data_IF_866002910812
#
_entry.id   IF_866002910812
#
_cell.length_a   1.000
_cell.length_b   1.000
_cell.length_c   1.000
_cell.angle_alpha   90.00
_cell.angle_beta   90.00
_cell.angle_gamma   90.00
#
_symmetry.space_group_name_H-M   'P 1'
#
loop_
_entity.id
_entity.type
_entity.pdbx_description
1 polymer ?
#
# COMPACT_ATOMS: atom_id res chain seq x y z
N UNK A 1 8.58 13.02 -59.42
CA UNK A 1 10.26 13.40 -59.51
C UNK A 1 10.35 14.77 -58.24
N UNK A 2 11.74 14.05 -57.53
CA UNK A 2 12.29 14.45 -56.61
C UNK A 2 12.84 16.13 -56.68
N UNK A 3 12.41 16.84 -55.69
CA UNK A 3 13.52 18.34 -55.82
C UNK A 3 13.75 17.98 -54.22
N UNK A 4 15.25 17.61 -54.52
CA UNK A 4 15.72 17.58 -53.05
C UNK A 4 16.66 18.53 -52.95
N UNK A 5 16.73 19.71 -51.72
CA UNK A 5 17.64 21.03 -51.42
C UNK A 5 17.92 20.41 -50.04
N UNK A 6 19.51 20.37 -49.66
CA UNK A 6 20.32 20.36 -49.31
C UNK A 6 20.71 21.17 -48.05
N UNK A 7 20.96 20.18 -47.03
CA UNK A 7 21.85 20.64 -45.88
C UNK A 7 22.87 21.59 -46.08
N UNK A 8 23.00 22.49 -45.00
CA UNK A 8 24.41 22.94 -45.50
C UNK A 8 24.78 24.50 -44.50
N UNK A 9 25.90 23.77 -43.63
CA UNK A 9 26.44 24.06 -42.40
C UNK A 9 25.39 25.37 -41.40
N UNK A 10 25.88 25.06 -39.84
CA UNK A 10 27.10 25.66 -39.41
C UNK A 10 27.56 25.24 -38.02
N UNK A 11 29.04 24.73 -37.57
CA UNK A 11 29.22 24.22 -36.49
C UNK A 11 29.31 25.17 -35.85
N UNK A 12 28.57 25.49 -34.53
CA UNK A 12 28.86 26.02 -33.25
C UNK A 12 29.47 25.12 -32.22
N UNK A 13 30.29 24.27 -31.84
CA UNK A 13 30.93 24.20 -30.87
C UNK A 13 31.15 25.33 -29.26
N UNK A 14 30.39 24.96 -28.49
CA UNK A 14 31.11 25.36 -26.89
C UNK A 14 30.99 24.23 -26.23
N UNK A 15 32.80 23.87 -25.56
CA UNK A 15 32.80 23.22 -24.74
C UNK A 15 33.18 24.19 -23.64
N UNK A 16 31.87 23.86 -22.52
CA UNK A 16 32.63 24.26 -21.00
C UNK A 16 32.88 23.19 -20.42
N UNK A 17 34.30 22.89 -20.17
CA UNK A 17 35.05 21.74 -19.33
C UNK A 17 34.69 22.57 -17.43
N UNK A 18 33.81 21.45 -17.04
CA UNK A 18 34.30 21.79 -15.39
C UNK A 18 34.02 20.66 -14.32
N UNK A 19 35.64 20.39 -14.39
CA UNK A 19 36.27 19.27 -13.78
C UNK A 19 35.78 19.73 -11.93
N UNK A 20 35.71 19.10 -11.13
CA UNK A 20 36.06 18.62 -9.90
C UNK A 20 34.64 18.25 -9.13
N UNK A 21 35.01 16.92 -8.88
CA UNK A 21 35.51 16.21 -7.85
C UNK A 21 34.96 15.13 -6.93
N UNK A 22 35.21 13.94 -7.27
CA UNK A 22 35.03 13.22 -6.15
C UNK A 22 36.34 11.93 -6.64
N UNK A 23 36.93 11.84 -5.75
CA UNK A 23 37.74 10.60 -4.95
C UNK A 23 37.10 9.47 -4.34
N UNK A 24 37.68 8.47 -4.32
CA UNK A 24 37.55 7.25 -3.26
C UNK A 24 36.00 7.08 -3.09
N UNK A 25 36.13 5.20 -2.96
CA UNK A 25 36.60 4.28 -2.71
C UNK A 25 36.02 2.90 -4.17
N UNK A 26 36.89 2.31 -4.63
CA UNK A 26 36.98 1.26 -5.28
C UNK A 26 37.21 0.07 -3.91
N UNK A 27 36.60 -0.32 -3.21
CA UNK A 27 37.12 -1.86 -2.66
C UNK A 27 36.60 -3.22 -3.63
N UNK A 28 37.04 -3.84 -4.14
CA UNK A 28 37.34 -5.12 -4.34
C UNK A 28 37.61 -5.99 -3.95
N UNK A 29 37.13 -6.68 -3.30
CA UNK A 29 37.14 -8.51 -3.03
C UNK A 29 35.89 -9.15 -3.52
N UNK A 30 36.10 -10.44 -4.48
CA UNK A 30 36.82 -10.85 -4.22
C UNK A 30 36.56 -12.82 -3.85
N UNK A 31 36.00 -13.20 -4.40
CA UNK A 31 35.02 -14.41 -4.05
C UNK A 31 36.36 -16.00 -4.66
N UNK A 32 36.81 -15.87 -3.13
CA UNK A 32 37.45 -17.72 -3.29
C UNK A 32 38.03 -18.16 -2.45
N UNK A 33 38.23 -19.03 -1.18
CA UNK A 33 39.00 -19.98 -0.61
C UNK A 33 38.04 -20.63 1.14
N UNK A 34 37.68 -21.29 1.15
CA UNK A 34 37.69 -22.96 2.08
C UNK A 34 38.31 -22.41 2.99
N UNK A 35 38.50 -22.50 4.57
CA UNK A 35 38.51 -23.43 5.76
C UNK A 35 38.15 -23.38 6.71
N UNK A 36 37.77 -24.29 7.60
CA UNK A 36 37.38 -24.83 8.67
C UNK A 36 38.02 -23.81 10.45
N UNK A 37 36.99 -23.70 11.11
CA UNK A 37 37.02 -24.18 12.78
C UNK A 37 37.83 -23.44 13.53
N UNK A 38 37.83 -22.42 14.14
CA UNK A 38 38.19 -21.72 15.59
C UNK A 38 37.12 -21.04 16.38
N UNK A 39 36.84 -21.96 17.65
CA UNK A 39 35.94 -21.05 18.53
C UNK A 39 36.80 -20.00 19.19
N UNK A 40 36.00 -18.92 19.30
CA UNK A 40 36.56 -18.12 20.31
C UNK A 40 35.66 -17.40 20.94
N UNK A 41 35.53 -17.45 22.58
CA UNK A 41 34.40 -16.60 23.33
C UNK A 41 35.00 -15.22 22.95
N UNK A 42 34.25 -13.98 23.01
CA UNK A 42 33.62 -13.14 23.39
C UNK A 42 32.14 -12.77 23.61
N UNK A 43 31.94 -12.83 24.50
CA UNK A 43 31.14 -12.39 25.45
C UNK A 43 31.55 -10.91 25.65
N UNK A 44 30.28 -9.96 24.91
CA UNK A 44 30.36 -8.59 25.95
C UNK A 44 29.37 -7.27 24.87
N UNK A 45 28.10 -7.72 25.61
CA UNK A 45 26.92 -6.23 25.46
C UNK A 45 26.56 -6.30 24.41
N UNK A 46 25.10 -7.08 24.62
CA UNK A 46 23.56 -6.57 24.50
C UNK A 46 22.51 -5.82 25.57
N UNK A 47 23.20 -4.31 25.95
CA UNK A 47 22.67 -4.00 26.96
C UNK A 47 22.52 -2.19 26.97
N UNK A 48 23.00 -1.97 25.64
CA UNK A 48 22.31 0.09 25.56
C UNK A 48 21.12 0.10 24.68
N UNK A 49 20.67 -1.05 23.93
CA UNK A 49 19.91 -0.56 22.73
C UNK A 49 18.04 -0.95 23.30
N UNK A 50 17.95 -1.40 25.02
CA UNK A 50 16.38 -1.75 25.08
C UNK A 50 15.88 -0.10 26.53
N UNK A 51 17.46 0.19 26.38
CA UNK A 51 17.10 1.58 27.24
C UNK A 51 17.00 2.93 26.43
N UNK A 52 17.03 3.06 25.50
CA UNK A 52 17.16 4.18 24.65
C UNK A 52 15.33 4.28 24.16
N UNK A 53 14.68 3.06 24.36
CA UNK A 53 12.77 3.47 23.80
C UNK A 53 12.33 3.94 24.97
N UNK A 54 12.58 4.54 25.90
CA UNK A 54 11.48 4.29 27.40
C UNK A 54 11.52 6.15 27.26
N UNK A 55 12.25 6.64 26.55
CA UNK A 55 12.39 8.65 26.88
C UNK A 55 12.17 9.26 25.27
N UNK A 56 11.78 8.49 24.43
CA UNK A 56 11.54 9.25 23.37
C UNK A 56 9.97 11.23 23.78
N UNK A 57 10.51 12.09 23.80
CA UNK A 57 9.70 12.71 24.30
C UNK A 57 8.26 12.85 23.33
N UNK A 58 7.36 12.92 23.85
CA UNK A 58 5.94 13.34 22.84
C UNK A 58 6.34 14.37 22.22
N UNK A 59 6.14 14.38 21.37
CA UNK A 59 6.63 15.18 19.99
C UNK A 59 5.06 16.29 20.24
N UNK A 60 5.59 17.55 20.52
CA UNK A 60 4.42 18.43 20.60
C UNK A 60 3.63 18.53 19.35
N UNK A 61 2.82 19.52 18.99
CA UNK A 61 2.25 19.64 17.56
C UNK A 61 3.39 20.58 16.65
N UNK A 62 4.37 21.45 17.42
CA UNK A 62 5.28 21.83 16.79
C UNK A 62 6.40 21.53 16.10
N UNK A 63 6.89 19.78 17.05
CA UNK A 63 7.84 19.28 16.54
C UNK A 63 7.39 18.44 15.31
N UNK A 64 6.24 18.20 15.35
CA UNK A 64 5.12 17.35 14.03
C UNK A 64 5.04 18.26 13.11
N UNK A 65 5.15 19.42 13.00
CA UNK A 65 4.66 20.62 12.01
C UNK A 65 6.27 20.82 11.47
N UNK A 66 7.15 20.96 12.25
CA UNK A 66 8.58 20.77 12.17
C UNK A 66 9.13 19.36 11.66
N UNK A 67 8.72 18.32 11.99
CA UNK A 67 9.37 17.26 11.25
C UNK A 67 8.40 17.04 10.10
N UNK A 68 7.44 17.62 10.08
CA UNK A 68 5.95 17.37 8.39
C UNK A 68 6.86 18.43 7.21
N UNK A 69 7.61 19.60 7.43
CA UNK A 69 8.33 20.25 6.98
C UNK A 69 9.51 19.41 6.50
N UNK A 70 10.54 18.81 7.46
CA UNK A 70 11.67 19.09 7.55
C UNK A 70 11.70 17.46 6.44
N UNK A 71 10.54 16.52 6.57
CA UNK A 71 10.29 14.91 5.70
C UNK A 71 9.44 15.88 4.41
N UNK A 72 9.10 16.83 4.66
CA UNK A 72 8.23 17.28 2.92
C UNK A 72 9.76 18.20 2.13
N UNK A 73 10.76 18.60 2.91
CA UNK A 73 11.60 19.11 2.37
C UNK A 73 12.75 18.02 1.98
N UNK A 74 12.99 17.29 2.94
CA UNK A 74 13.66 15.58 2.36
C UNK A 74 13.12 14.86 1.35
N UNK A 75 11.80 15.24 0.92
CA UNK A 75 10.98 14.65 0.03
C UNK A 75 11.37 15.41 -1.46
N UNK A 76 12.09 16.66 -1.48
CA UNK A 76 12.16 17.29 -2.35
C UNK A 76 13.12 17.02 -3.26
N UNK A 77 13.02 16.02 -4.34
CA UNK A 77 13.73 15.68 -5.26
C UNK A 77 15.11 16.73 -5.66
N UNK A 78 16.69 16.45 -5.08
CA UNK A 78 17.37 17.38 -5.05
C UNK A 78 17.41 17.96 -6.52
N UNK A 79 17.29 17.57 -7.46
CA UNK A 79 17.41 18.81 -8.83
C UNK A 79 16.13 19.99 -8.82
N UNK A 80 15.01 19.26 -7.78
CA UNK A 80 13.61 20.37 -8.21
C UNK A 80 14.06 22.07 -7.94
N UNK A 81 15.15 22.05 -7.17
CA UNK A 81 15.66 23.00 -6.84
C UNK A 81 16.50 23.71 -7.74
N UNK A 82 17.33 22.71 -8.81
CA UNK A 82 18.22 23.27 -9.61
C UNK A 82 17.02 23.78 -11.42
N UNK A 83 16.40 22.97 -11.52
CA UNK A 83 15.33 23.06 -12.44
C UNK A 83 14.51 24.02 -12.55
N UNK A 84 14.44 24.67 -11.29
CA UNK A 84 14.01 25.98 -11.29
C UNK A 84 14.26 27.06 -12.24
N UNK A 85 15.42 27.01 -12.56
CA UNK A 85 16.54 28.45 -13.41
C UNK A 85 16.22 27.22 -14.71
N UNK A 86 16.03 26.28 -15.06
CA UNK A 86 15.84 26.03 -16.66
C UNK A 86 14.78 26.22 -17.54
N UNK A 87 14.79 26.75 -18.50
CA UNK A 87 13.76 27.02 -19.37
C UNK A 87 13.10 25.68 -20.30
N UNK A 88 12.15 25.59 -20.22
CA UNK A 88 10.73 24.66 -21.01
C UNK A 88 11.65 24.06 -21.81
N UNK A 89 12.43 24.32 -22.70
CA UNK A 89 13.16 23.91 -23.82
C UNK A 89 14.49 23.51 -23.65
N UNK A 90 15.34 23.47 -22.35
CA UNK A 90 16.20 22.76 -21.82
C UNK A 90 15.77 21.37 -20.98
N UNK A 91 14.58 21.77 -20.66
CA UNK A 91 13.97 20.44 -20.20
C UNK A 91 13.50 19.47 -21.25
N UNK A 92 12.54 19.95 -22.18
CA UNK A 92 12.19 19.28 -23.37
C UNK A 92 13.84 18.58 -24.30
N UNK A 93 14.98 19.02 -24.20
CA UNK A 93 16.22 19.09 -24.89
C UNK A 93 16.55 17.84 -24.13
N UNK A 94 16.59 17.45 -22.66
CA UNK A 94 17.15 16.69 -21.55
C UNK A 94 16.21 15.47 -21.64
N UNK A 95 14.87 15.80 -21.57
CA UNK A 95 13.94 14.49 -22.02
C UNK A 95 14.33 13.52 -23.34
N UNK A 96 14.47 15.02 -24.41
CA UNK A 96 14.77 13.99 -25.96
C UNK A 96 15.80 13.20 -25.95
N UNK A 97 17.14 13.72 -24.73
CA UNK A 97 18.32 13.10 -24.66
C UNK A 97 18.16 11.97 -23.51
N UNK A 98 17.60 11.41 -23.00
CA UNK A 98 16.74 10.38 -22.75
C UNK A 98 16.27 9.55 -23.31
N UNK A 99 15.56 9.80 -24.02
CA UNK A 99 14.62 8.74 -25.18
C UNK A 99 15.53 8.22 -26.06
N UNK A 100 17.13 8.66 -26.40
CA UNK A 100 17.68 8.84 -27.60
C UNK A 100 18.81 7.75 -26.94
N UNK A 101 18.44 7.16 -25.58
CA UNK A 101 19.55 6.23 -24.41
C UNK A 101 18.38 5.55 -23.48
N UNK A 102 17.89 4.40 -24.04
CA UNK A 102 16.34 3.69 -23.64
C UNK A 102 17.24 3.00 -22.37
N UNK A 103 18.36 2.88 -21.80
CA UNK A 103 19.42 2.44 -20.70
C UNK A 103 18.95 3.25 -19.61
N UNK A 104 18.65 4.71 -20.00
CA UNK A 104 18.50 5.59 -18.59
C UNK A 104 16.72 5.42 -18.22
N UNK A 105 15.85 5.16 -19.42
CA UNK A 105 14.49 4.79 -18.59
C UNK A 105 14.44 3.25 -18.58
N UNK A 106 15.24 2.58 -18.73
CA UNK A 106 14.87 0.98 -18.47
C UNK A 106 15.72 0.98 -16.83
N UNK A 107 14.81 1.31 -16.05
CA UNK A 107 14.77 0.63 -14.80
C UNK A 107 13.57 -0.35 -14.40
N UNK A 108 13.51 -1.14 -13.61
CA UNK A 108 12.66 -1.94 -12.88
C UNK A 108 11.91 -0.60 -12.31
N UNK A 109 10.62 -0.70 -11.84
CA UNK A 109 9.77 0.25 -10.87
C UNK A 109 9.59 -0.16 -9.96
N UNK A 110 10.72 -1.10 -9.46
CA UNK A 110 11.10 -1.94 -7.87
C UNK A 110 12.04 -1.31 -7.74
N UNK A 111 13.46 -1.09 -8.52
CA UNK A 111 14.75 -0.46 -8.25
C UNK A 111 14.50 0.73 -9.41
N UNK A 112 14.46 2.02 -9.18
CA UNK A 112 14.85 2.76 -10.29
C UNK A 112 15.92 3.48 -10.02
N UNK A 113 16.59 3.64 -11.43
CA UNK A 113 18.20 4.22 -11.54
C UNK A 113 18.02 5.38 -11.44
N UNK A 114 19.06 6.40 -10.80
CA UNK A 114 18.69 8.07 -10.58
C UNK A 114 19.07 8.53 -11.80
N UNK A 115 18.71 7.79 -13.30
CA UNK A 115 18.72 8.35 -14.43
C UNK A 115 17.16 8.14 -14.61
N UNK A 116 16.08 7.22 -14.79
CA UNK A 116 14.88 7.61 -14.57
C UNK A 116 14.31 8.36 -13.39
N UNK A 117 15.05 8.58 -12.36
CA UNK A 117 14.19 9.45 -11.43
C UNK A 117 14.56 11.02 -11.90
N UNK A 118 15.44 11.32 -12.48
CA UNK A 118 15.74 12.34 -13.18
C UNK A 118 15.24 12.55 -14.36
N UNK A 119 14.50 11.86 -15.43
CA UNK A 119 14.02 12.17 -16.27
C UNK A 119 12.32 12.40 -15.91
N UNK A 120 11.78 11.55 -14.89
CA UNK A 120 10.66 11.28 -13.90
C UNK A 120 10.03 12.87 -13.48
N UNK A 121 11.47 13.54 -12.74
CA UNK A 121 11.65 14.89 -12.40
C UNK A 121 11.52 16.12 -13.29
N UNK A 122 12.24 15.46 -14.40
CA UNK A 122 12.20 16.39 -15.73
C UNK A 122 10.69 17.01 -16.18
N UNK A 123 10.13 15.63 -16.73
CA UNK A 123 8.69 15.44 -16.96
C UNK A 123 7.85 16.25 -15.73
N UNK A 124 7.88 15.39 -14.78
CA UNK A 124 6.97 16.48 -13.18
C UNK A 124 7.16 17.96 -13.42
N UNK A 125 8.49 18.45 -13.32
CA UNK A 125 8.97 19.40 -13.68
C UNK A 125 8.17 20.41 -14.96
N UNK A 126 7.91 19.92 -16.15
CA UNK A 126 7.72 21.00 -17.30
C UNK A 126 5.90 20.89 -16.81
N UNK A 127 5.57 19.96 -16.67
CA UNK A 127 3.99 19.55 -16.43
C UNK A 127 3.52 20.71 -15.34
N UNK A 128 4.04 20.92 -14.44
CA UNK A 128 3.23 21.62 -13.51
C UNK A 128 3.82 23.30 -13.80
N UNK A 129 4.40 23.24 -14.82
CA UNK A 129 4.77 25.09 -15.48
C UNK A 129 3.80 24.99 -17.02
N UNK A 130 3.50 24.14 -17.79
CA UNK A 130 2.98 24.03 -19.17
C UNK A 130 2.40 22.84 -19.56
N UNK A 131 1.42 22.37 -18.73
CA UNK A 131 0.99 20.76 -19.10
C UNK A 131 0.67 20.49 -20.60
N UNK A 132 0.06 21.40 -21.00
CA UNK A 132 -0.31 21.54 -22.21
C UNK A 132 1.05 20.92 -23.43
N UNK A 133 2.31 22.30 -22.80
CA UNK A 133 3.37 21.59 -23.96
C UNK A 133 3.62 20.18 -23.66
N UNK A 134 4.06 20.06 -21.96
CA UNK A 134 4.50 18.49 -21.60
C UNK A 134 3.65 17.07 -22.20
N UNK A 135 2.33 17.43 -22.12
CA UNK A 135 1.42 16.44 -22.58
C UNK A 135 1.81 16.06 -24.17
N UNK A 136 1.74 17.89 -25.01
CA UNK A 136 1.50 17.15 -26.20
C UNK A 136 3.07 16.67 -26.79
N UNK A 137 3.94 16.70 -25.90
CA UNK A 137 5.48 16.16 -26.20
C UNK A 137 5.27 14.54 -25.91
N UNK A 138 5.17 14.33 -25.29
CA UNK A 138 4.95 12.72 -24.47
C UNK A 138 3.60 12.40 -25.41
N UNK A 139 2.97 13.12 -25.91
CA UNK A 139 1.91 12.44 -27.08
C UNK A 139 2.87 12.20 -28.08
N UNK A 140 3.63 12.84 -28.43
CA UNK A 140 5.15 12.77 -29.69
C UNK A 140 5.88 11.70 -29.75
N UNK A 141 6.11 10.82 -28.28
CA UNK A 141 6.90 9.96 -27.55
C UNK A 141 6.24 8.34 -29.08
N UNK A 142 6.97 8.28 -29.46
CA UNK A 142 6.97 6.81 -30.35
C UNK A 142 7.17 5.25 -29.73
N UNK A 143 8.88 5.76 -28.69
CA UNK A 143 8.91 4.50 -28.31
C UNK A 143 7.85 4.04 -27.18
N UNK A 144 6.72 2.72 -27.18
CA UNK A 144 6.26 2.53 -26.14
C UNK A 144 6.57 1.88 -24.99
N UNK A 145 8.05 1.12 -24.78
CA UNK A 145 8.30 1.28 -23.31
C UNK A 145 8.65 2.82 -22.66
N UNK A 146 9.54 3.57 -23.42
CA UNK A 146 9.79 4.77 -23.18
C UNK A 146 8.36 5.40 -22.79
N UNK A 147 7.38 5.46 -23.63
CA UNK A 147 5.94 5.75 -23.00
C UNK A 147 5.51 5.29 -22.19
N UNK A 148 4.97 3.93 -21.85
CA UNK A 148 4.98 2.95 -20.75
C UNK A 148 5.56 4.27 -19.40
N UNK A 149 6.89 3.97 -19.29
CA UNK A 149 7.67 4.74 -18.10
C UNK A 149 6.88 5.56 -17.85
N UNK A 150 7.11 6.81 -18.86
CA UNK A 150 6.67 7.95 -18.49
C UNK A 150 5.15 8.59 -18.16
N UNK A 151 4.32 7.52 -18.67
CA UNK A 151 2.90 7.22 -18.28
C UNK A 151 2.70 7.94 -16.77
N UNK A 152 3.48 7.19 -15.93
CA UNK A 152 3.47 6.81 -14.90
C UNK A 152 3.37 8.03 -14.22
N UNK A 153 4.54 8.92 -14.47
CA UNK A 153 4.52 10.60 -14.35
C UNK A 153 3.34 11.18 -14.93
N UNK A 154 3.27 10.76 -15.43
CA UNK A 154 1.77 11.68 -16.08
C UNK A 154 0.91 11.44 -15.85
N UNK A 155 0.27 10.29 -15.10
CA UNK A 155 -0.98 9.76 -14.15
C UNK A 155 -0.43 10.49 -12.37
N UNK A 156 0.73 10.63 -12.50
CA UNK A 156 0.99 11.68 -11.24
C UNK A 156 0.90 13.09 -10.93
N UNK A 157 0.81 13.45 -12.02
CA UNK A 157 0.60 14.84 -12.42
C UNK A 157 0.12 15.65 -13.39
N UNK A 158 -1.05 14.52 -13.47
CA UNK A 158 -2.52 14.98 -14.27
C UNK A 158 -3.45 16.28 -12.88
N UNK A 159 -3.50 17.32 -13.89
CA UNK A 159 -4.40 18.13 -13.25
C UNK A 159 -5.90 17.68 -12.64
N UNK A 160 -6.57 18.08 -11.56
CA UNK A 160 -7.48 17.58 -11.13
C UNK A 160 -8.77 17.92 -11.53
N UNK A 161 -8.43 18.99 -12.27
CA UNK A 161 -9.87 19.91 -13.21
C UNK A 161 -9.45 19.10 -14.58
N UNK A 162 -9.32 17.99 -14.83
CA UNK A 162 -9.09 17.43 -16.25
C UNK A 162 -8.90 15.70 -15.97
N UNK A 163 -9.69 15.53 -15.02
CA UNK A 163 -10.17 14.39 -14.68
C UNK A 163 -10.76 13.35 -15.77
N UNK A 164 -11.82 14.24 -16.59
CA UNK A 164 -12.15 13.45 -17.67
C UNK A 164 -11.90 13.18 -18.95
N UNK A 165 -10.81 14.07 -18.92
CA UNK A 165 -10.04 13.96 -20.23
C UNK A 165 -8.84 12.99 -20.07
N UNK A 166 -8.40 12.95 -18.72
CA UNK A 166 -7.79 11.77 -18.02
C UNK A 166 -7.69 10.16 -18.50
N UNK A 167 -9.54 10.34 -18.16
CA UNK A 167 -10.18 9.23 -17.93
C UNK A 167 -10.33 8.36 -19.62
N UNK A 168 -10.56 9.30 -20.65
CA UNK A 168 -10.96 9.54 -21.93
C UNK A 168 -9.31 8.88 -22.68
N UNK A 169 -8.25 9.69 -22.10
CA UNK A 169 -6.95 9.49 -22.42
C UNK A 169 -6.83 7.59 -21.91
N UNK A 170 -6.88 7.11 -21.07
CA UNK A 170 -6.79 6.06 -21.11
C UNK A 170 -7.88 4.72 -21.55
N UNK A 171 -8.74 5.32 -21.73
CA UNK A 171 -9.46 4.35 -22.56
C UNK A 171 -9.26 4.57 -24.35
N UNK A 172 -8.47 5.69 -24.35
CA UNK A 172 -7.79 5.59 -26.08
C UNK A 172 -6.61 4.68 -26.07
N UNK A 173 -5.76 4.69 -25.03
CA UNK A 173 -4.81 3.98 -25.25
C UNK A 173 -4.41 2.95 -23.86
N UNK A 174 -5.32 1.81 -23.61
CA UNK A 174 -5.41 1.22 -22.84
C UNK A 174 -3.60 0.47 -22.47
N UNK A 175 -3.28 0.60 -23.81
CA UNK A 175 -2.06 -0.39 -23.49
C UNK A 175 -0.72 0.75 -22.95
N UNK A 176 -0.88 1.95 -23.12
CA UNK A 176 0.25 2.39 -22.58
C UNK A 176 0.33 2.60 -20.97
N UNK A 177 -1.16 2.13 -20.85
CA UNK A 177 -1.86 2.06 -18.74
C UNK A 177 -2.11 0.87 -18.63
N UNK A 178 -0.97 -0.27 -19.03
CA UNK A 178 -1.19 -1.92 -18.43
C UNK A 178 -1.80 -1.62 -17.44
N UNK A 179 -2.80 -3.26 -16.44
CA UNK A 179 -2.81 -3.65 -15.29
C UNK A 179 -1.77 -3.37 -14.41
N UNK A 180 -1.41 -2.71 -13.02
CA UNK A 180 -0.54 -2.67 -12.22
C UNK A 180 0.01 -1.15 -12.78
N UNK A 181 -0.26 -0.89 -13.71
CA UNK A 181 0.65 1.37 -13.90
C UNK A 181 -0.20 1.91 -13.14
N UNK A 182 0.31 2.68 -11.67
CA UNK A 182 -0.18 3.44 -10.88
C UNK A 182 -0.63 4.89 -11.76
N UNK A 183 -0.63 5.31 -12.55
CA UNK A 183 -1.32 6.28 -13.59
C UNK A 183 -2.61 5.32 -14.14
N UNK A 184 -3.17 4.43 -14.01
CA UNK A 184 -4.20 4.10 -14.30
C UNK A 184 -5.28 3.55 -13.06
N UNK A 185 -4.57 3.93 -12.24
CA UNK A 185 -5.30 4.13 -10.92
C UNK A 185 -5.60 5.43 -10.46
N UNK A 186 -4.75 5.97 -11.02
CA UNK A 186 -5.10 7.85 -10.89
C UNK A 186 -6.34 8.23 -11.29
N UNK A 187 -6.30 7.99 -12.81
CA UNK A 187 -7.18 8.35 -13.82
C UNK A 187 -8.45 7.70 -13.36
N UNK A 188 -9.01 6.45 -13.12
CA UNK A 188 -10.01 5.69 -12.98
C UNK A 188 -10.73 6.21 -11.35
N UNK A 189 -9.90 6.50 -10.40
CA UNK A 189 -10.07 7.84 -9.50
C UNK A 189 -10.78 8.81 -9.45
N UNK A 190 -9.65 9.63 -10.09
CA UNK A 190 -10.78 10.97 -11.12
C UNK A 190 -11.86 11.45 -11.45
N UNK A 191 -11.47 9.80 -12.51
CA UNK A 191 -12.84 9.87 -13.07
C UNK A 191 -14.07 9.74 -12.61
N UNK A 192 -13.93 8.35 -11.83
CA UNK A 192 -14.87 8.36 -10.37
C UNK A 192 -15.10 9.31 -9.88
N UNK A 193 -14.67 10.15 -9.22
CA UNK A 193 -14.61 11.64 -8.34
C UNK A 193 -15.24 12.21 -9.29
N UNK A 194 -15.22 12.50 -10.31
CA UNK A 194 -15.71 13.33 -11.47
C UNK A 194 -17.31 13.19 -11.41
N UNK A 195 -17.37 11.84 -11.66
CA UNK A 195 -18.68 11.32 -11.90
C UNK A 195 -19.33 11.62 -11.20
N UNK A 196 -18.96 10.75 -9.73
CA UNK A 196 -20.20 11.27 -8.56
C UNK A 196 -20.33 12.39 -8.26
N UNK A 197 -19.08 13.80 -8.68
CA UNK A 197 -19.69 15.24 -8.36
C UNK A 197 -20.75 15.50 -9.45
N UNK A 198 -21.06 15.21 -10.66
CA UNK A 198 -21.51 15.68 -11.62
C UNK A 198 -22.90 14.77 -12.06
N UNK A 199 -22.53 13.79 -11.58
CA UNK A 199 -23.85 12.82 -12.26
C UNK A 199 -24.16 12.05 -11.03
N UNK A 200 -23.51 11.98 -9.84
CA UNK A 200 -24.05 11.65 -8.47
C UNK A 200 -24.36 9.90 -8.56
N UNK A 201 -24.65 9.34 -7.39
CA UNK A 201 -24.78 7.83 -7.63
C UNK A 201 -25.33 7.40 -8.79
N UNK A 202 -26.22 7.64 -9.82
CA UNK A 202 -26.39 6.93 -10.89
C UNK A 202 -25.47 7.20 -11.88
N UNK A 203 -24.70 8.46 -12.10
CA UNK A 203 -23.63 8.55 -13.00
C UNK A 203 -22.48 7.91 -12.51
N UNK A 204 -22.34 7.11 -11.30
CA UNK A 204 -21.24 7.19 -10.82
C UNK A 204 -21.26 4.99 -10.93
N UNK A 205 -22.61 4.94 -10.92
CA UNK A 205 -22.94 3.02 -11.13
C UNK A 205 -22.79 3.20 -12.58
N UNK A 206 -23.05 4.21 -13.36
CA UNK A 206 -23.08 3.65 -15.34
C UNK A 206 -21.42 3.64 -15.72
N UNK A 207 -20.79 4.77 -14.93
CA UNK A 207 -19.16 4.40 -14.97
C UNK A 207 -18.79 3.42 -14.95
N UNK A 208 -18.60 2.86 -13.27
CA UNK A 208 -19.09 1.67 -13.05
C UNK A 208 -18.99 0.29 -13.66
N UNK A 209 -20.34 0.10 -14.43
CA UNK A 209 -20.78 -0.71 -15.54
C UNK A 209 -19.60 -0.24 -16.49
N UNK A 210 -19.94 0.90 -17.33
CA UNK A 210 -18.97 0.90 -18.28
C UNK A 210 -17.35 0.63 -17.91
N UNK A 211 -16.74 0.99 -17.28
CA UNK A 211 -15.24 0.97 -17.02
C UNK A 211 -14.66 -0.77 -16.68
N UNK A 212 -16.35 -2.10 -16.19
CA UNK A 212 -15.97 -2.73 -16.01
C UNK A 212 -16.31 -3.38 -17.45
N UNK A 213 -16.94 -3.19 -17.95
CA UNK A 213 -17.51 -3.54 -19.49
C UNK A 213 -16.01 -4.07 -20.32
N UNK A 214 -15.37 -2.47 -20.19
CA UNK A 214 -13.92 -2.15 -20.79
C UNK A 214 -12.73 -3.16 -20.24
N UNK A 215 -12.98 -3.15 -18.88
CA UNK A 215 -12.06 -4.46 -18.27
C UNK A 215 -11.13 -3.18 -17.98
N UNK A 216 -11.31 -1.77 -17.33
CA UNK A 216 -10.44 -0.61 -16.76
C UNK A 216 -10.25 -0.75 -15.85
N UNK A 217 -11.32 -1.29 -14.56
CA UNK A 217 -11.23 -1.67 -13.37
C UNK A 217 -10.12 -2.61 -12.83
N UNK A 218 -8.98 -2.48 -11.81
CA UNK A 218 -8.40 -2.95 -11.36
C UNK A 218 -8.28 -3.65 -10.04
N UNK A 219 -7.53 -4.69 -10.40
CA UNK A 219 -7.81 -5.87 -9.03
C UNK A 219 -6.50 -6.06 -8.20
N UNK A 220 -5.80 -5.55 -8.11
CA UNK A 220 -4.34 -5.55 -6.79
C UNK A 220 -4.23 -4.23 -6.93
N UNK A 221 -3.23 -4.69 -5.46
CA UNK A 221 -2.56 -3.41 -4.43
C UNK A 221 -4.28 -2.69 -4.05
N UNK A 222 -3.21 -1.75 -3.07
CA UNK A 222 -4.49 -0.68 -2.54
C UNK A 222 -4.42 0.58 -3.02
N UNK A 223 -5.21 1.22 -3.71
CA UNK A 223 -5.39 2.16 -4.23
C UNK A 223 -6.96 3.07 -3.65
N UNK A 224 -6.25 4.35 -3.07
CA UNK A 224 -7.33 5.31 -1.91
C UNK A 224 -8.84 4.98 -3.09
N UNK A 225 -9.88 4.60 -2.26
CA UNK A 225 -10.91 5.19 -3.08
C UNK A 225 -11.68 6.81 -3.49
N UNK A 226 -12.46 6.67 -4.58
CA UNK A 226 -12.52 8.13 -4.91
C UNK A 226 -12.93 9.38 -3.91
N UNK A 227 -12.61 10.15 -3.45
CA UNK A 227 -13.19 11.11 -2.56
C UNK A 227 -14.81 11.74 -2.92
N UNK A 228 -15.92 10.94 -2.56
CA UNK A 228 -17.22 11.31 -2.68
C UNK A 228 -17.64 13.01 -1.87
N UNK A 229 -18.88 13.11 -2.40
CA UNK A 229 -19.65 14.24 -1.51
C UNK A 229 -20.00 13.90 0.22
N UNK A 230 -19.84 14.53 1.22
CA UNK A 230 -20.75 14.11 2.34
C UNK A 230 -21.79 13.27 2.15
N UNK A 231 -22.44 14.13 1.41
CA UNK A 231 -23.99 13.80 0.92
C UNK A 231 -24.64 12.52 0.09
N UNK A 232 -23.09 11.92 -0.36
CA UNK A 232 -23.24 10.93 -1.56
C UNK A 232 -24.15 10.03 -0.81
N UNK A 233 -25.42 9.62 -2.04
CA UNK A 233 -26.42 8.20 -2.01
C UNK A 233 -25.67 6.96 -2.41
N UNK A 234 -25.19 6.83 -1.72
CA UNK A 234 -24.92 4.98 -1.50
C UNK A 234 -25.77 4.34 -2.02
N UNK A 235 -27.05 4.55 -1.10
CA UNK A 235 -27.87 3.39 -1.32
C UNK A 235 -28.50 3.22 -2.65
N UNK A 236 -28.65 4.57 -3.45
CA UNK A 236 -28.74 4.57 -5.05
C UNK A 236 -27.51 4.55 -5.90
N UNK A 237 -26.39 4.16 -5.53
CA UNK A 237 -25.12 2.98 -5.91
C UNK A 237 -25.32 1.99 -5.45
N UNK A 238 -26.11 1.27 -4.80
CA UNK A 238 -26.05 -0.21 -4.29
C UNK A 238 -27.34 -0.66 -5.16
N UNK A 239 -27.63 0.03 -5.72
CA UNK A 239 -29.52 -0.40 -6.54
C UNK A 239 -28.69 -0.36 -7.82
N UNK A 240 -27.60 0.37 -8.47
CA UNK A 240 -27.63 0.12 -9.60
C UNK A 240 -26.46 -0.84 -10.50
N UNK A 241 -26.23 -2.41 -9.63
CA UNK A 241 -25.92 -3.90 -9.56
C UNK A 241 -24.33 -3.58 -9.92
N UNK A 242 -24.04 -2.31 -10.20
CA UNK A 242 -22.34 -2.17 -10.98
C UNK A 242 -21.68 -2.00 -9.63
N UNK A 243 -21.23 -2.24 -8.20
CA UNK A 243 -21.01 -2.70 -6.88
C UNK A 243 -21.17 -3.93 -6.81
N UNK A 244 -22.24 -4.90 -7.23
CA UNK A 244 -21.89 -6.47 -7.55
C UNK A 244 -21.06 -6.35 -8.61
N UNK A 245 -21.15 -6.20 -9.81
CA UNK A 245 -20.87 -6.68 -10.73
C UNK A 245 -19.22 -6.50 -11.21
N UNK A 246 -18.72 -5.27 -10.51
CA UNK A 246 -17.65 -4.81 -10.42
C UNK A 246 -16.97 -5.47 -8.57
N UNK A 247 -17.10 -6.68 -8.10
CA UNK A 247 -16.81 -6.94 -6.65
C UNK A 247 -15.44 -7.01 -7.13
N UNK A 248 -14.43 -7.26 -6.36
CA UNK A 248 -13.32 -7.91 -6.26
C UNK A 248 -12.48 -6.97 -6.87
N UNK A 249 -12.91 -5.89 -7.60
CA UNK A 249 -12.04 -4.56 -8.32
C UNK A 249 -11.38 -3.80 -7.51
N UNK A 250 -10.52 -2.78 -7.38
CA UNK A 250 -9.90 -1.71 -5.84
C UNK A 250 -10.68 -0.84 -5.51
N UNK A 251 -11.52 -0.44 -7.00
CA UNK A 251 -12.25 0.60 -7.53
C UNK A 251 -13.47 0.56 -6.32
N UNK A 252 -14.01 -0.86 -6.51
CA UNK A 252 -15.20 -1.05 -6.07
C UNK A 252 -15.34 -1.19 -4.18
N UNK A 253 -13.87 -2.01 -3.72
CA UNK A 253 -13.55 -2.42 -2.48
C UNK A 253 -13.57 -0.67 -1.75
N UNK A 254 -12.51 0.35 -2.59
CA UNK A 254 -12.29 1.59 -1.84
C UNK A 254 -13.74 2.32 -1.91
N UNK A 255 -14.75 2.07 -2.99
CA UNK A 255 -16.04 3.14 -2.69
C UNK A 255 -16.84 1.90 -1.30
N UNK A 256 -16.51 0.80 -1.49
CA UNK A 256 -17.56 0.31 -0.66
C UNK A 256 -16.72 0.51 1.02
N UNK A 257 -15.76 0.63 1.05
CA UNK A 257 -14.88 1.13 2.44
C UNK A 257 -14.76 2.27 2.59
N UNK A 258 -15.17 3.26 1.74
CA UNK A 258 -16.01 4.38 1.92
C UNK A 258 -17.41 4.79 2.63
N UNK A 259 -18.29 4.11 2.08
CA UNK A 259 -19.28 3.86 2.44
C UNK A 259 -19.57 2.94 3.98
N UNK A 260 -18.71 2.11 4.42
CA UNK A 260 -18.66 1.45 5.60
C UNK A 260 -18.14 3.02 6.66
N UNK A 261 -17.45 3.74 6.03
CA UNK A 261 -17.25 4.58 7.34
C UNK A 261 -17.82 5.68 7.09
N UNK A 262 -18.86 6.21 6.17
CA UNK A 262 -20.20 6.84 6.41
C UNK A 262 -21.12 6.22 6.98
N UNK A 263 -21.37 5.57 6.54
CA UNK A 263 -23.17 4.57 7.03
C UNK A 263 -22.51 2.83 7.36
N UNK A 264 -21.39 2.29 8.32
CA UNK A 264 -21.24 1.19 8.50
C UNK A 264 -22.57 0.02 8.62
N UNK A 265 -23.34 0.60 8.95
CA UNK A 265 -24.92 -0.33 8.91
C UNK A 265 -25.52 -1.03 7.79
N UNK A 266 -25.33 0.20 6.97
CA UNK A 266 -26.33 -0.15 5.54
C UNK A 266 -25.28 -0.42 4.81
N UNK A 267 -24.10 -0.69 4.28
CA UNK A 267 -22.64 -1.06 3.97
C UNK A 267 -22.27 -2.49 4.23
N UNK A 268 -21.91 -2.69 5.59
CA UNK A 268 -22.41 -4.42 6.05
C UNK A 268 -23.43 -5.28 5.86
N UNK A 269 -24.44 -4.63 5.74
CA UNK A 269 -26.04 -5.46 5.62
C UNK A 269 -25.92 -5.53 4.55
N UNK A 270 -25.57 -4.56 3.33
CA UNK A 270 -25.11 -4.86 1.65
C UNK A 270 -24.79 -5.83 1.35
N UNK A 271 -23.01 -5.94 2.00
CA UNK A 271 -22.07 -6.98 1.38
C UNK A 271 -22.36 -8.10 2.00
N UNK A 272 -23.10 -8.24 3.34
CA UNK A 272 -23.37 -9.72 4.08
C UNK A 272 -24.27 -10.01 2.63
N UNK A 273 -25.21 -9.51 2.30
CA UNK A 273 -26.54 -9.45 1.47
C UNK A 273 -25.54 -10.12 -0.19
N UNK A 274 -24.64 -9.79 -0.18
CA UNK A 274 -24.42 -9.78 -2.12
C UNK A 274 -23.34 -10.70 -2.30
N UNK A 275 -22.29 -10.78 -1.14
CA UNK A 275 -20.74 -11.26 -0.99
C UNK A 275 -20.86 -12.36 0.61
N UNK A 276 -21.61 -12.10 1.12
CA UNK A 276 -21.68 -13.05 2.67
C UNK A 276 -19.96 -12.47 3.23
N UNK A 277 -20.08 -13.13 4.67
CA UNK A 277 -19.67 -12.82 5.57
C UNK A 277 -18.24 -12.42 5.48
N UNK A 278 -16.97 -13.51 4.64
CA UNK A 278 -16.26 -13.26 3.93
C UNK A 278 -16.07 -11.93 3.21
N UNK A 279 -16.62 -11.46 2.30
CA UNK A 279 -16.85 -10.44 1.71
C UNK A 279 -16.24 -9.18 2.68
N UNK A 280 -16.99 -8.74 3.87
CA UNK A 280 -16.87 -7.92 4.68
C UNK A 280 -15.41 -8.06 5.09
N UNK A 281 -15.15 -9.55 5.66
CA UNK A 281 -13.36 -9.16 5.93
C UNK A 281 -12.90 -8.54 4.52
N UNK A 282 -12.75 -8.51 3.30
CA UNK A 282 -12.15 -8.10 2.42
C UNK A 282 -12.23 -6.57 1.84
N UNK A 283 -13.54 -5.87 2.45
CA UNK A 283 -13.44 -4.65 2.78
C UNK A 283 -12.92 -4.13 3.56
N UNK A 284 -12.76 -4.85 4.95
CA UNK A 284 -11.74 -4.09 6.27
C UNK A 284 -10.49 -4.29 6.08
N UNK A 285 -9.94 -5.32 5.44
CA UNK A 285 -8.56 -5.43 4.76
C UNK A 285 -8.19 -4.29 3.92
N UNK A 286 -8.99 -3.84 2.98
CA UNK A 286 -8.80 -2.64 1.98
C UNK A 286 -8.30 -1.29 2.63
N UNK A 287 -9.03 -1.51 3.70
CA UNK A 287 -8.18 -0.04 4.44
C UNK A 287 -9.80 0.82 5.70
N UNK A 288 -10.33 0.01 6.37
CA UNK A 288 -11.29 0.59 7.62
C UNK A 288 -10.56 1.02 8.43
N UNK A 289 -10.55 2.46 8.76
CA UNK A 289 -10.03 2.82 10.28
C UNK A 289 -10.80 2.16 11.58
N UNK A 290 -10.25 3.00 12.93
CA UNK A 290 -10.35 1.79 14.23
C UNK A 290 -11.81 2.46 14.47
N UNK A 291 -12.85 3.40 14.51
CA UNK A 291 -14.42 3.58 14.56
C UNK A 291 -15.38 3.05 13.91
N UNK A 292 -14.64 2.76 12.44
CA UNK A 292 -15.75 1.65 11.37
C UNK A 292 -15.33 0.40 12.13
N UNK A 293 -14.37 -0.23 12.41
CA UNK A 293 -14.04 -1.44 12.63
C UNK A 293 -14.61 -2.16 13.84
N UNK A 294 -14.88 -0.84 15.22
CA UNK A 294 -15.86 -0.98 16.06
C UNK A 294 -16.98 -1.14 15.76
N UNK A 295 -17.51 -0.19 14.82
CA UNK A 295 -19.03 -0.96 14.30
C UNK A 295 -19.37 -1.63 13.89
N UNK A 296 -18.27 -1.91 12.90
CA UNK A 296 -18.17 -3.57 12.60
C UNK A 296 -18.29 -4.65 13.62
N UNK A 297 -17.57 -4.29 14.60
CA UNK A 297 -17.38 -5.36 15.76
C UNK A 297 -18.65 -5.85 15.77
N UNK A 298 -19.59 -4.40 16.62
CA UNK A 298 -20.97 -4.67 17.03
C UNK A 298 -22.29 -5.14 16.35
N UNK A 299 -21.47 -5.06 15.48
CA UNK A 299 -22.40 -5.93 13.90
C UNK A 299 -22.27 -7.39 14.24
N UNK A 300 -21.31 -7.61 13.93
CA UNK A 300 -20.42 -9.14 14.14
C UNK A 300 -21.53 -9.90 15.45
N UNK A 301 -21.24 -9.52 16.26
CA UNK A 301 -21.92 -10.01 17.76
C UNK A 301 -23.50 -10.05 17.56
N UNK A 302 -24.28 -9.55 16.55
CA UNK A 302 -25.59 -10.08 16.32
C UNK A 302 -26.05 -10.61 14.66
N UNK A 303 -24.76 -11.27 14.72
CA UNK A 303 -24.91 -12.24 13.45
C UNK A 303 -25.45 -13.29 13.96
N UNK A 304 -26.07 -14.39 12.79
CA UNK A 304 -25.73 -16.20 13.15
C UNK A 304 -24.56 -16.36 13.74
N UNK A 305 -24.29 -17.85 14.38
CA UNK A 305 -23.54 -18.91 14.43
C UNK A 305 -23.01 -19.33 13.22
N UNK A 306 -23.72 -19.50 12.36
CA UNK A 306 -23.01 -19.92 11.27
C UNK A 306 -22.05 -18.75 10.47
N UNK A 307 -22.90 -17.49 9.84
CA UNK A 307 -22.29 -16.32 9.78
C UNK A 307 -20.88 -15.49 10.49
N UNK A 308 -20.79 -16.02 11.35
CA UNK A 308 -19.90 -15.45 12.24
C UNK A 308 -19.04 -16.59 12.40
N UNK A 309 -19.15 -18.01 12.10
CA UNK A 309 -18.15 -18.68 11.90
C UNK A 309 -17.87 -18.57 10.87
N UNK A 310 -18.45 -18.36 9.53
CA UNK A 310 -17.73 -18.33 8.15
C UNK A 310 -16.40 -16.67 8.23
N UNK A 311 -17.23 -15.70 8.87
CA UNK A 311 -15.75 -14.70 9.28
C UNK A 311 -15.08 -15.04 10.19
N UNK A 312 -14.89 -15.78 10.88
CA UNK A 312 -14.19 -16.22 12.02
C UNK A 312 -12.90 -16.66 11.32
N UNK A 313 -13.62 -17.69 10.19
CA UNK A 313 -13.04 -18.95 9.66
C UNK A 313 -11.67 -17.96 8.57
N UNK A 314 -12.78 -17.19 7.91
CA UNK A 314 -12.20 -16.20 6.71
C UNK A 314 -10.99 -15.33 7.59
N UNK A 315 -11.26 -14.48 8.92
CA UNK A 315 -9.86 -14.51 9.05
C UNK A 315 -9.09 -15.08 9.70
N UNK A 316 -9.20 -16.30 10.20
CA UNK A 316 -7.97 -17.08 10.42
C UNK A 316 -7.10 -17.67 9.55
N UNK A 317 -8.14 -17.79 8.38
CA UNK A 317 -6.85 -18.62 6.95
C UNK A 317 -6.00 -17.16 6.52
N UNK A 318 -6.73 -15.72 6.53
CA UNK A 318 -5.66 -14.63 6.07
C UNK A 318 -4.58 -14.25 7.19
N UNK A 319 -5.15 -13.97 8.59
CA UNK A 319 -4.12 -14.43 9.77
C UNK A 319 -3.08 -14.99 9.56
N UNK A 320 -2.87 -16.71 9.53
CA UNK A 320 -2.42 -17.23 8.99
C UNK A 320 -1.65 -16.84 7.89
N UNK A 321 -2.30 -16.75 6.50
CA UNK A 321 -1.54 -16.87 5.27
C UNK A 321 -0.83 -15.73 4.90
N UNK A 322 -1.05 -14.36 5.40
CA UNK A 322 -0.48 -13.15 5.14
C UNK A 322 1.17 -12.72 5.56
N UNK A 323 1.66 -11.77 5.39
CA UNK A 323 3.19 -11.41 5.94
C UNK A 323 2.61 -10.53 7.17
N UNK A 324 1.54 -10.10 7.20
CA UNK A 324 0.98 -8.83 8.26
C UNK A 324 -0.19 -9.78 8.71
N UNK A 325 0.31 -9.51 10.22
CA UNK A 325 -1.00 -9.84 10.97
C UNK A 325 -1.84 -8.33 11.41
N UNK A 326 -2.97 -8.07 10.75
CA UNK A 326 -3.58 -6.83 11.16
C UNK A 326 -4.28 -7.10 12.69
N UNK A 327 -3.27 -6.66 13.69
CA UNK A 327 -3.70 -6.47 15.17
C UNK A 327 -4.36 -5.56 15.32
N UNK A 328 -4.61 -4.39 14.67
CA UNK A 328 -5.65 -3.43 14.93
C UNK A 328 -6.87 -3.91 14.69
N UNK A 329 -6.80 -4.75 13.46
CA UNK A 329 -8.13 -4.96 12.71
C UNK A 329 -9.09 -5.87 14.12
N UNK A 330 -8.10 -6.93 14.64
CA UNK A 330 -8.78 -7.88 15.84
C UNK A 330 -8.88 -7.16 17.02
N UNK A 331 -7.91 -6.35 17.40
CA UNK A 331 -8.37 -5.35 18.51
C UNK A 331 -9.77 -4.19 18.17
N UNK A 332 -9.82 -3.61 16.96
CA UNK A 332 -10.64 -2.99 16.73
C UNK A 332 -11.72 -3.34 16.53
N UNK A 333 -12.39 -4.99 16.29
CA UNK A 333 -13.75 -5.44 15.81
C UNK A 333 -13.78 -5.91 17.58
N UNK A 334 -12.93 -6.27 17.92
CA UNK A 334 -13.39 -6.78 19.41
C UNK A 334 -13.74 -6.15 20.63
N UNK A 335 -13.38 -4.41 20.12
CA UNK A 335 -13.22 -3.24 21.32
C UNK A 335 -14.86 -2.85 21.09
N UNK A 336 -15.20 -3.27 19.90
CA UNK A 336 -16.82 -2.89 19.25
C UNK A 336 -17.67 -3.40 20.00
N UNK A 337 -17.42 -5.39 20.34
CA UNK A 337 -18.36 -5.64 20.94
C UNK A 337 -18.63 -5.89 22.41
N UNK A 338 -19.91 -5.99 22.58
CA UNK A 338 -20.61 -5.70 23.77
C UNK A 338 -19.97 -7.22 24.77
N UNK A 339 -20.37 -8.30 24.19
CA UNK A 339 -20.21 -9.58 24.69
C UNK A 339 -18.98 -10.36 24.88
N UNK A 340 -17.87 -10.11 26.36
CA UNK A 340 -16.76 -10.31 26.24
C UNK A 340 -16.44 -11.68 25.77
N UNK A 341 -17.66 -12.89 25.44
CA UNK A 341 -16.72 -13.77 25.12
C UNK A 341 -16.68 -13.63 23.88
N UNK A 342 -17.50 -13.44 22.89
CA UNK A 342 -17.78 -13.25 21.75
C UNK A 342 -16.84 -12.14 20.96
N UNK A 343 -16.19 -11.19 21.77
CA UNK A 343 -14.81 -10.57 21.85
C UNK A 343 -13.61 -11.55 21.72
N UNK A 344 -13.61 -12.45 22.40
CA UNK A 344 -12.79 -13.45 22.55
C UNK A 344 -12.48 -14.34 21.38
N UNK A 345 -13.45 -14.51 20.90
CA UNK A 345 -13.79 -15.38 19.75
C UNK A 345 -12.41 -14.66 18.58
N UNK A 346 -12.92 -13.72 18.28
CA UNK A 346 -12.48 -12.68 17.56
C UNK A 346 -10.93 -12.72 18.07
N UNK A 347 -10.24 -12.63 19.31
CA UNK A 347 -9.12 -12.41 19.55
C UNK A 347 -8.11 -13.64 19.29
N UNK A 348 -8.90 -14.91 19.91
CA UNK A 348 -8.38 -16.54 19.62
C UNK A 348 -7.59 -16.58 17.97
N UNK A 349 -8.75 -15.87 16.82
CA UNK A 349 -8.54 -15.78 15.81
C UNK A 349 -6.89 -15.59 15.58
N UNK A 350 -6.69 -14.18 16.60
CA UNK A 350 -4.67 -13.70 16.20
C UNK A 350 -4.32 -14.54 16.59
N UNK A 351 -4.27 -16.02 17.15
CA UNK A 351 -3.30 -16.80 18.20
C UNK A 351 -2.63 -17.75 16.73
N UNK A 352 -3.45 -17.86 15.60
CA UNK A 352 -2.77 -18.56 14.52
C UNK A 352 -1.64 -17.76 13.71
N UNK A 353 -1.36 -16.30 14.01
CA UNK A 353 -0.45 -15.31 13.56
C UNK A 353 0.57 -16.11 14.42
N UNK A 354 0.96 -16.53 15.82
CA UNK A 354 2.29 -16.90 16.36
C UNK A 354 2.71 -18.19 15.55
N UNK A 355 2.00 -19.26 15.17
CA UNK A 355 2.31 -20.54 14.53
C UNK A 355 3.48 -19.19 13.40
N UNK A 356 2.75 -18.70 12.33
CA UNK A 356 3.62 -17.68 12.10
C UNK A 356 4.37 -16.75 11.84
N UNK A 357 5.32 -17.16 13.06
CA UNK A 357 6.27 -16.17 13.49
C UNK A 357 6.36 -14.47 14.09
N UNK A 358 4.95 -13.92 14.38
CA UNK A 358 4.00 -12.72 13.97
C UNK A 358 3.77 -12.73 15.74
N UNK A 359 4.39 -12.81 16.82
CA UNK A 359 4.19 -13.04 18.12
C UNK A 359 3.76 -11.77 18.90
N UNK A 360 5.06 -10.82 18.09
CA UNK A 360 5.04 -9.14 18.38
C UNK A 360 3.67 -8.54 18.02
N UNK A 361 2.83 -9.02 16.78
CA UNK A 361 1.44 -8.45 16.71
C UNK A 361 0.38 -8.86 16.93
N UNK A 362 0.67 -10.23 17.87
CA UNK A 362 -0.86 -11.26 18.62
C UNK A 362 -0.28 -10.75 20.00
N UNK A 363 0.77 -10.62 21.11
CA UNK A 363 0.78 -10.87 22.38
C UNK A 363 -0.55 -9.02 22.36
N UNK A 364 0.03 -8.46 22.02
CA UNK A 364 -0.91 -7.37 22.30
C UNK A 364 -2.74 -7.39 22.36
N UNK A 365 -3.08 -7.95 21.55
CA UNK A 365 -4.28 -8.75 21.21
C UNK A 365 -4.72 -9.48 22.46
N UNK A 366 -3.93 -10.43 23.24
CA UNK A 366 -4.06 -10.95 24.01
C UNK A 366 -3.77 -10.95 25.33
N UNK A 367 -3.52 -9.45 25.60
CA UNK A 367 -3.34 -8.61 26.73
C UNK A 367 -4.51 -8.33 27.09
N UNK A 368 -5.92 -8.10 26.12
CA UNK A 368 -6.98 -7.51 26.22
C UNK A 368 -7.71 -8.71 26.64
N UNK A 369 -7.63 -10.10 26.15
CA UNK A 369 -8.19 -11.06 26.90
C UNK A 369 -8.62 -10.91 28.62
N UNK A 370 -9.38 -12.09 29.36
CA UNK A 370 -9.12 -12.57 30.07
C UNK A 370 -8.17 -12.85 30.75
N UNK A 371 -7.25 -13.07 32.10
CA UNK A 371 -5.84 -13.32 32.70
C UNK A 371 -6.23 -15.05 32.36
N UNK A 372 -7.03 -15.53 32.89
CA UNK A 372 -7.29 -17.67 32.44
C UNK A 372 -7.13 -17.47 31.55
N UNK A 373 -7.99 -16.77 30.26
CA UNK A 373 -8.52 -17.30 29.32
C UNK A 373 -7.54 -17.25 28.00
N UNK A 374 -7.04 -16.40 28.59
CA UNK A 374 -5.46 -16.23 27.43
C UNK A 374 -4.77 -17.66 27.39
N UNK A 375 -4.23 -17.60 28.86
CA UNK A 375 -3.73 -18.95 28.77
C UNK A 375 -4.07 -20.37 28.15
N UNK A 376 -5.59 -20.29 28.54
CA UNK A 376 -6.22 -21.24 28.23
C UNK A 376 -6.09 -21.40 26.58
N UNK A 377 -6.45 -20.43 25.93
CA UNK A 377 -6.77 -20.17 24.22
C UNK A 377 -5.24 -20.85 24.03
N UNK A 378 -4.00 -20.67 24.45
CA UNK A 378 -2.44 -20.71 24.29
C UNK A 378 -2.50 -22.48 24.34
N UNK A 379 -2.60 -22.71 24.78
CA UNK A 379 -2.81 -24.31 25.85
C UNK A 379 -3.48 -24.64 24.77
N UNK A 380 -4.62 -24.40 24.57
CA UNK A 380 -5.19 -25.54 23.61
C UNK A 380 -5.59 -24.83 21.92
N UNK A 381 -4.60 -23.94 21.49
CA UNK A 381 -4.58 -23.54 20.06
C UNK A 381 -3.67 -24.31 19.58
N UNK A 382 -4.49 -24.96 18.33
CA UNK A 382 -3.80 -25.58 17.44
C UNK A 382 -3.35 -24.57 15.89
N UNK A 383 -2.80 -25.84 14.78
CA UNK A 383 -2.37 -24.98 13.34
C UNK A 383 -3.46 -25.40 12.86
N UNK A 384 -4.37 -24.62 12.21
CA UNK A 384 -5.33 -25.51 11.65
C UNK A 384 -4.85 -25.00 9.87
N UNK A 385 -4.24 -24.15 9.61
CA UNK A 385 -3.91 -23.58 8.20
C UNK A 385 -2.19 -24.18 7.20
N UNK A 386 -2.24 -25.18 6.59
CA UNK A 386 -1.08 -25.30 5.76
C UNK A 386 -0.13 -24.21 6.29
N UNK A 387 1.28 -24.39 6.83
CA UNK A 387 2.15 -23.16 6.90
C UNK A 387 2.98 -23.17 5.21
N UNK A 388 3.08 -21.90 5.11
CA UNK A 388 3.63 -21.52 3.41
C UNK A 388 5.08 -20.43 4.13
N UNK A 389 4.78 -20.30 5.01
CA UNK A 389 6.20 -18.38 5.64
C UNK A 389 6.33 -18.46 6.58
N UNK A 390 7.35 -17.67 7.16
CA UNK A 390 7.87 -17.30 8.43
C UNK A 390 7.39 -18.72 9.58
N UNK A 391 8.65 -20.09 10.47
CA UNK A 391 8.01 -20.56 11.38
C UNK A 391 8.03 -19.45 12.27
N UNK A 392 7.71 -19.83 13.70
CA UNK A 392 7.91 -19.36 14.97
C UNK A 392 9.22 -19.54 15.52
N UNK A 393 9.65 -18.67 15.92
CA UNK A 393 11.71 -18.53 15.52
C UNK A 393 11.80 -17.99 17.45
N UNK A 394 13.34 -18.37 17.63
CA UNK A 394 13.79 -17.96 18.54
C UNK A 394 13.61 -16.61 19.04
N UNK A 395 13.41 -15.69 18.37
CA UNK A 395 12.98 -14.17 18.77
C UNK A 395 11.39 -14.19 19.11
N UNK A 396 10.63 -15.32 18.47
CA UNK A 396 9.09 -15.00 19.19
C UNK A 396 9.36 -15.90 20.33
N UNK A 397 10.12 -16.71 20.57
CA UNK A 397 10.39 -17.93 21.81
C UNK A 397 10.55 -16.68 22.90
N UNK A 398 11.60 -16.19 22.63
CA UNK A 398 11.72 -14.99 23.80
C UNK A 398 11.15 -14.08 24.29
N UNK A 399 10.33 -13.61 23.37
CA UNK A 399 9.22 -12.90 23.11
C UNK A 399 8.34 -13.19 24.39
N UNK A 400 7.55 -14.41 23.73
CA UNK A 400 5.99 -15.29 24.68
C UNK A 400 7.13 -15.56 25.82
N UNK A 401 7.88 -16.07 25.94
CA UNK A 401 8.50 -16.68 27.45
C UNK A 401 8.61 -15.40 28.41
N UNK A 402 9.04 -14.29 28.12
CA UNK A 402 9.16 -12.59 28.30
C UNK A 402 7.50 -11.92 28.57
N UNK A 403 6.77 -12.68 27.94
CA UNK A 403 5.13 -12.18 28.51
C UNK A 403 4.48 -13.06 29.34
N UNK A 404 4.64 -14.61 28.99
CA UNK A 404 4.44 -15.64 29.93
C UNK A 404 4.76 -15.40 31.74
N UNK A 405 6.07 -14.67 31.88
CA UNK A 405 6.60 -14.86 32.46
C UNK A 405 5.97 -13.33 33.58
N UNK A 406 5.69 -12.32 32.64
CA UNK A 406 4.82 -11.11 33.08
C UNK A 406 3.52 -10.90 33.51
N UNK A 407 3.07 -12.33 32.86
CA UNK A 407 1.58 -13.03 32.72
C UNK A 407 1.47 -14.06 34.08
N UNK A 408 2.17 -13.96 34.73
CA UNK A 408 2.93 -15.08 36.30
C UNK A 408 2.30 -16.39 35.73
N UNK A 409 2.78 -16.83 34.52
CA UNK A 409 2.46 -18.37 33.98
C UNK A 409 3.56 -19.11 34.59
N UNK A 410 2.98 -20.62 34.82
CA UNK A 410 3.65 -21.34 35.74
C UNK A 410 5.10 -21.63 34.65
N UNK A 411 6.18 -22.20 35.11
CA UNK A 411 7.08 -22.74 34.30
C UNK A 411 6.77 -23.97 33.45
N UNK A 412 6.12 -24.80 33.67
CA UNK A 412 5.46 -26.12 33.21
C UNK A 412 4.63 -25.41 32.16
N UNK A 413 3.61 -24.40 32.09
CA UNK A 413 2.54 -23.83 31.68
C UNK A 413 3.34 -23.53 30.23
N UNK A 414 4.25 -22.57 30.59
CA UNK A 414 5.39 -21.89 29.76
C UNK A 414 6.09 -22.43 28.59
N UNK A 415 6.53 -24.02 29.21
CA UNK A 415 7.29 -24.86 28.47
C UNK A 415 6.31 -25.35 27.37
N UNK A 416 5.16 -25.69 27.83
CA UNK A 416 3.79 -26.75 27.61
C UNK A 416 3.34 -25.29 26.33
N UNK A 417 3.08 -24.03 25.95
CA UNK A 417 2.44 -23.34 25.17
C UNK A 417 3.75 -22.84 24.21
N UNK A 418 4.86 -22.72 24.65
CA UNK A 418 5.85 -22.87 23.54
C UNK A 418 6.51 -23.23 22.93
N UNK A 419 6.18 -25.00 23.35
CA UNK A 419 6.53 -25.95 23.05
C UNK A 419 5.17 -26.60 21.38
N UNK A 420 4.36 -26.11 21.97
CA UNK A 420 3.13 -25.67 20.94
C UNK A 420 2.76 -24.83 19.54
N UNK A 421 3.93 -23.96 20.06
CA UNK A 421 4.39 -23.27 18.70
C UNK A 421 5.25 -22.85 18.03
N UNK A 422 6.39 -24.25 18.16
CA UNK A 422 7.26 -24.42 17.60
C UNK A 422 7.12 -25.58 17.00
N UNK A 423 7.71 -25.78 15.25
CA UNK A 423 7.24 -26.28 14.37
C UNK A 423 8.11 -27.75 14.58
#
# INVERSE_FOLDING_TARGET
MACSVKRGAIIFIIAMTVGAGFGLLARSNGRAGKSAIAEKSQATRPHERDQQRADHPKWSTEDLIKRAKETAEARKHPLAANLESWTDAEIEAALNETLSKPEWLLSSLTEPNATSEAAFELLRVWMRRDFDAAFAWFSGVQDGIAKEQLAVCLGENWPDDRASEGFALLRIYPEIFPVGNPARGKFNIQGLQDEAAKGGAVGLGALLAEMHAEQLLYNRGFTPGPELPDDFDFDALAATDALKDGWGTTEVRGLVSQWMANDAESAVAWVLKTEGPSGVYNVIEYGCYTNTLNAIGEQIENWSEEDRSEFLDTIEKQVAGQLYTPSSVISGLAKGMSDPAVADEIREVGIQGMFAGKTSAVLPVLDEMDPARRVDALLTATLDVPNGRRNFGQSDEELLRKKLNEWQVSAEQTEEIVQRFKP
#
